data_IF_789511604686
#
_entry.id   IF_789511604686
#
_cell.length_a   1.000
_cell.length_b   1.000
_cell.length_c   1.000
_cell.angle_alpha   90.00
_cell.angle_beta   90.00
_cell.angle_gamma   90.00
#
_symmetry.space_group_name_H-M   'P 1'
#
loop_
_entity.id
_entity.type
_entity.pdbx_description
1 polymer ?
#
# COMPACT_ATOMS: atom_id res chain seq x y z
N UNK A 1 -49.90 1.85 -20.02
CA UNK A 1 -48.35 1.11 -20.20
C UNK A 1 -48.74 0.14 -21.73
N UNK A 2 -48.08 0.90 -22.27
CA UNK A 2 -48.08 0.96 -24.01
C UNK A 2 -46.56 1.18 -24.54
N UNK A 3 -46.49 -0.83 -24.37
CA UNK A 3 -45.46 -1.56 -25.53
C UNK A 3 -45.17 -1.18 -27.32
N UNK A 4 -44.49 -0.13 -27.28
CA UNK A 4 -43.99 -0.33 -28.62
C UNK A 4 -43.32 -1.08 -29.57
N UNK A 5 -44.02 -1.83 -30.14
CA UNK A 5 -43.06 -3.16 -30.96
C UNK A 5 -42.16 -2.19 -31.97
N UNK A 6 -40.57 -2.48 -32.26
CA UNK A 6 -40.29 -1.64 -33.36
C UNK A 6 -39.66 -2.68 -34.18
N UNK A 7 -40.51 -2.54 -35.23
CA UNK A 7 -40.31 -3.18 -37.07
C UNK A 7 -39.20 -3.12 -37.24
N UNK A 8 -37.92 -3.93 -37.55
CA UNK A 8 -36.79 -3.53 -38.44
C UNK A 8 -36.99 -4.32 -39.83
N UNK A 9 -37.24 -3.35 -41.10
CA UNK A 9 -37.05 -3.40 -42.56
C UNK A 9 -35.42 -4.22 -42.73
N UNK A 10 -35.97 -5.67 -43.63
CA UNK A 10 -34.66 -6.05 -44.09
C UNK A 10 -34.06 -4.95 -45.33
N UNK A 11 -33.11 -4.40 -45.79
CA UNK A 11 -33.23 -3.96 -46.75
C UNK A 11 -31.89 -5.16 -47.07
N UNK A 12 -31.90 -5.80 -48.45
CA UNK A 12 -30.38 -6.52 -49.24
C UNK A 12 -29.74 -5.83 -49.12
N UNK A 13 -28.25 -6.42 -49.51
CA UNK A 13 -27.37 -6.27 -49.46
C UNK A 13 -26.62 -7.34 -50.83
N UNK A 14 -26.72 -7.24 -51.75
CA UNK A 14 -26.32 -7.81 -53.00
C UNK A 14 -23.98 -8.15 -52.62
N UNK A 15 -24.16 -9.12 -53.22
CA UNK A 15 -22.79 -9.80 -53.15
C UNK A 15 -22.18 -9.45 -54.95
N UNK A 16 -21.08 -8.83 -54.31
CA UNK A 16 -20.05 -8.97 -55.71
C UNK A 16 -18.62 -9.36 -55.12
N UNK A 17 -17.35 -9.43 -55.51
CA UNK A 17 -16.49 -10.26 -54.80
C UNK A 17 -15.11 -9.92 -54.61
N UNK A 18 -14.47 -10.57 -54.08
CA UNK A 18 -12.85 -10.48 -53.87
C UNK A 18 -12.23 -9.50 -54.39
N UNK A 19 -11.60 -8.10 -53.93
CA UNK A 19 -10.07 -8.49 -53.43
C UNK A 19 -9.57 -7.64 -52.63
N UNK A 20 -8.29 -7.55 -51.82
CA UNK A 20 -8.14 -6.61 -50.84
C UNK A 20 -8.41 -6.92 -49.16
N UNK A 21 -7.67 -7.30 -48.31
CA UNK A 21 -6.86 -6.71 -47.16
C UNK A 21 -7.48 -5.86 -46.13
N UNK A 22 -8.17 -5.78 -45.39
CA UNK A 22 -7.76 -5.31 -43.59
C UNK A 22 -8.98 -5.75 -43.01
N UNK A 23 -8.31 -6.66 -42.06
CA UNK A 23 -8.77 -7.19 -40.54
C UNK A 23 -8.71 -5.32 -39.72
N UNK A 24 -9.82 -5.09 -39.92
CA UNK A 24 -10.27 -4.12 -38.73
C UNK A 24 -11.26 -4.65 -37.74
N UNK A 25 -10.16 -5.52 -36.85
CA UNK A 25 -10.68 -5.90 -35.34
C UNK A 25 -11.01 -4.94 -34.68
N UNK A 26 -12.28 -4.52 -34.29
CA UNK A 26 -12.37 -3.65 -33.47
C UNK A 26 -12.17 -4.23 -32.49
N UNK A 27 -10.98 -3.89 -31.72
CA UNK A 27 -10.61 -3.68 -30.46
C UNK A 27 -11.39 -2.93 -29.37
N UNK A 28 -12.36 -3.43 -28.91
CA UNK A 28 -13.17 -2.65 -27.63
C UNK A 28 -11.49 -2.81 -26.79
N UNK A 29 -11.34 -1.72 -26.40
CA UNK A 29 -10.27 -1.27 -25.43
C UNK A 29 -10.87 -1.52 -24.11
N UNK A 30 -11.47 -2.02 -23.77
CA UNK A 30 -12.12 -2.19 -22.58
C UNK A 30 -10.31 -2.71 -21.43
N UNK A 31 -9.61 -1.47 -21.29
CA UNK A 31 -8.67 -1.89 -20.37
C UNK A 31 -8.97 -2.62 -19.15
N UNK A 32 -8.75 -3.74 -19.10
CA UNK A 32 -9.55 -4.66 -17.96
C UNK A 32 -8.37 -3.86 -16.94
N UNK A 33 -7.04 -3.35 -16.49
CA UNK A 33 -6.93 -2.52 -15.49
C UNK A 33 -7.15 -1.50 -15.75
N UNK A 34 -8.26 -0.86 -14.70
CA UNK A 34 -8.37 0.64 -13.97
C UNK A 34 -7.01 1.21 -13.67
N UNK A 35 -6.62 2.55 -14.03
CA UNK A 35 -5.26 3.46 -13.98
C UNK A 35 -4.87 2.81 -12.24
N UNK A 36 -3.63 2.55 -12.34
CA UNK A 36 -3.13 2.37 -10.51
C UNK A 36 -3.83 3.52 -10.43
N UNK A 37 -4.52 2.98 -9.36
CA UNK A 37 -4.80 4.25 -8.10
C UNK A 37 -4.23 4.70 -7.17
N UNK A 38 -3.88 5.78 -7.57
CA UNK A 38 -2.77 6.43 -6.88
C UNK A 38 -3.05 6.07 -5.38
N UNK A 39 -2.17 5.66 -4.46
CA UNK A 39 -2.62 4.94 -3.02
C UNK A 39 -1.78 6.83 -2.34
N UNK A 40 -2.40 7.01 -1.54
CA UNK A 40 -2.18 8.24 -0.84
C UNK A 40 -1.68 7.96 0.84
N UNK A 41 -0.92 7.60 0.81
CA UNK A 41 0.06 6.98 2.27
C UNK A 41 -0.44 8.34 3.42
N UNK A 42 -0.46 9.01 2.52
CA UNK A 42 -0.41 10.58 3.84
C UNK A 42 -2.19 10.47 4.09
N UNK A 43 -2.99 10.22 3.52
CA UNK A 43 -4.32 9.79 4.34
C UNK A 43 -4.40 9.02 4.88
N UNK A 44 -4.03 7.80 4.76
CA UNK A 44 -3.73 6.70 5.79
C UNK A 44 -2.67 6.60 7.04
N UNK A 45 -1.86 7.71 6.79
CA UNK A 45 -1.34 7.71 8.04
C UNK A 45 -2.32 8.76 9.23
N UNK A 46 -3.25 10.16 8.55
CA UNK A 46 -3.95 10.32 9.33
C UNK A 46 -4.69 9.81 9.55
N UNK A 47 -5.62 9.22 8.95
CA UNK A 47 -6.53 8.04 9.67
C UNK A 47 -5.83 6.95 10.90
N UNK A 48 -4.86 6.69 11.04
CA UNK A 48 -4.50 5.53 12.16
C UNK A 48 -3.44 6.02 12.51
N UNK A 49 -2.93 6.98 12.32
CA UNK A 49 -1.91 7.93 13.31
C UNK A 49 -1.90 7.20 14.96
N UNK A 50 -3.07 7.59 15.50
CA UNK A 50 -3.54 7.73 16.65
C UNK A 50 -3.29 5.83 17.41
N UNK A 51 -3.48 4.95 16.29
CA UNK A 51 -3.32 3.68 16.85
C UNK A 51 -2.01 3.37 16.77
N UNK A 52 -1.03 3.78 15.71
CA UNK A 52 -0.12 3.53 15.52
C UNK A 52 0.95 3.86 16.95
N UNK A 53 0.39 5.09 16.79
CA UNK A 53 1.51 5.93 17.79
C UNK A 53 0.77 5.39 19.71
N UNK A 54 -0.04 4.68 19.71
CA UNK A 54 -0.44 4.46 21.16
C UNK A 54 0.00 2.61 21.07
N UNK A 55 0.11 2.06 20.02
CA UNK A 55 0.58 0.76 19.75
C UNK A 55 2.02 0.69 20.21
N UNK A 56 2.56 1.95 19.47
CA UNK A 56 4.56 2.34 19.57
C UNK A 56 4.53 2.59 21.13
N UNK A 57 3.91 3.39 21.63
CA UNK A 57 3.67 3.80 23.16
C UNK A 57 3.79 2.33 24.15
N UNK A 58 3.05 2.05 23.65
CA UNK A 58 2.55 0.41 24.29
C UNK A 58 3.70 -0.73 24.46
N UNK A 59 4.47 -0.35 23.14
CA UNK A 59 5.93 -1.04 23.04
C UNK A 59 6.81 -0.80 23.43
N UNK A 60 7.33 0.42 23.80
CA UNK A 60 8.35 1.01 24.72
C UNK A 60 8.02 0.84 26.25
N UNK A 61 6.72 0.46 26.63
CA UNK A 61 6.55 0.30 28.13
C UNK A 61 6.57 -1.16 28.32
N UNK A 62 5.76 -2.36 27.30
CA UNK A 62 5.76 -3.61 27.88
C UNK A 62 6.89 -3.99 26.60
N UNK A 63 7.76 -3.88 25.81
CA UNK A 63 8.57 -4.46 24.66
C UNK A 63 8.99 -5.74 25.24
N UNK A 64 9.58 -5.59 26.67
CA UNK A 64 9.99 -7.05 27.19
C UNK A 64 9.46 -8.27 27.91
N UNK A 65 7.96 -7.96 27.73
CA UNK A 65 7.07 -8.75 28.42
C UNK A 65 6.13 -9.49 27.22
N UNK A 66 5.50 -8.32 26.08
CA UNK A 66 4.26 -8.77 25.43
C UNK A 66 5.01 -8.76 23.84
N UNK A 67 6.04 -8.48 23.51
CA UNK A 67 6.51 -8.41 22.05
C UNK A 67 7.63 -9.15 22.16
N UNK A 68 8.25 -9.75 20.70
CA UNK A 68 9.49 -10.23 20.72
C UNK A 68 9.59 -9.28 19.24
N UNK A 69 11.37 -9.48 19.24
CA UNK A 69 11.89 -9.15 18.22
C UNK A 69 11.62 -9.61 16.68
N UNK A 70 11.23 -9.16 15.56
CA UNK A 70 10.84 -9.81 14.26
C UNK A 70 9.28 -9.51 14.28
N UNK A 71 8.96 -10.55 13.92
CA UNK A 71 6.99 -10.23 13.38
C UNK A 71 6.63 -10.09 14.44
N UNK A 72 5.60 -9.28 14.78
CA UNK A 72 4.55 -9.49 15.95
C UNK A 72 3.08 -9.55 15.31
N UNK A 73 2.00 -10.41 15.62
CA UNK A 73 0.65 -10.01 15.38
C UNK A 73 0.22 -8.59 15.61
N UNK A 74 -0.70 -8.30 14.99
CA UNK A 74 -1.70 -7.22 15.54
C UNK A 74 -2.57 -7.67 16.66
N UNK A 75 -3.31 -6.91 17.21
CA UNK A 75 -4.37 -7.67 18.37
C UNK A 75 -5.26 -7.76 17.17
N UNK A 76 -6.65 -8.71 17.76
CA UNK A 76 -7.59 -8.70 17.41
C UNK A 76 -8.59 -7.59 17.08
N UNK A 77 -8.94 -7.56 15.69
CA UNK A 77 -9.71 -6.19 15.47
C UNK A 77 -9.05 -4.71 15.33
N UNK A 78 -7.81 -5.15 15.26
CA UNK A 78 -6.64 -3.53 15.00
C UNK A 78 -7.12 -3.40 13.46
N UNK A 79 -7.31 -1.95 13.03
CA UNK A 79 -8.26 -1.38 12.38
C UNK A 79 -7.12 -0.85 11.41
N UNK A 80 -6.33 -1.84 10.92
CA UNK A 80 -5.46 -2.16 9.94
C UNK A 80 -5.12 -2.62 8.46
N UNK A 81 -5.62 -1.80 7.62
CA UNK A 81 -6.12 -2.15 6.54
C UNK A 81 -5.49 -3.07 5.10
N UNK A 82 -4.08 -3.39 5.56
CA UNK A 82 -3.40 -4.01 4.81
C UNK A 82 -2.43 -5.26 5.15
N UNK A 83 -1.90 -5.38 6.19
CA UNK A 83 -0.67 -6.21 6.74
C UNK A 83 -1.05 -6.84 8.22
N UNK A 84 -1.05 -8.30 8.61
CA UNK A 84 -1.44 -8.85 9.64
C UNK A 84 -0.84 -8.66 11.35
N UNK A 85 0.69 -7.76 10.90
CA UNK A 85 1.26 -7.53 11.51
C UNK A 85 2.46 -6.83 11.38
N UNK A 86 3.63 -6.40 12.12
CA UNK A 86 4.38 -5.33 12.22
C UNK A 86 6.27 -5.83 12.81
N UNK A 87 6.70 -5.24 12.58
CA UNK A 87 8.12 -5.67 13.01
C UNK A 87 8.89 -4.64 14.10
N UNK A 88 9.78 -5.38 15.12
CA UNK A 88 10.35 -4.92 15.62
C UNK A 88 11.96 -5.16 15.49
N UNK A 89 12.71 -4.11 15.21
CA UNK A 89 14.46 -4.69 15.33
C UNK A 89 14.92 -4.26 16.69
N UNK A 90 15.58 -5.58 16.34
CA UNK A 90 16.75 -5.96 18.05
C UNK A 90 17.78 -7.11 17.73
N UNK A 91 18.49 -7.00 18.47
CA UNK A 91 19.59 -8.35 18.89
C UNK A 91 19.19 -9.17 20.27
N UNK A 92 18.34 -9.95 19.82
CA UNK A 92 17.79 -10.82 20.91
C UNK A 92 16.63 -10.32 21.86
N UNK A 93 16.69 -8.89 21.97
CA UNK A 93 15.87 -8.34 23.25
C UNK A 93 15.35 -6.98 22.26
N UNK A 94 14.21 -6.51 22.51
CA UNK A 94 13.53 -5.47 22.10
C UNK A 94 14.33 -4.02 23.12
N UNK A 95 15.28 -3.24 22.25
CA UNK A 95 16.39 -2.43 23.33
C UNK A 95 15.03 -0.85 23.19
N UNK A 96 14.20 -0.62 23.90
CA UNK A 96 13.21 0.35 23.62
C UNK A 96 14.10 1.79 23.95
N UNK A 97 14.98 2.07 23.95
CA UNK A 97 16.21 2.95 23.97
C UNK A 97 16.42 3.47 22.25
N UNK A 98 16.61 2.48 21.40
CA UNK A 98 17.31 2.46 20.20
C UNK A 98 16.04 1.62 19.86
N UNK A 99 14.91 1.76 19.24
CA UNK A 99 13.59 1.27 18.98
C UNK A 99 13.71 1.02 17.55
N UNK A 100 13.13 0.57 16.53
CA UNK A 100 12.98 0.81 15.24
C UNK A 100 11.66 -0.06 14.82
N UNK A 101 10.25 0.30 14.75
CA UNK A 101 9.43 -0.29 14.32
C UNK A 101 8.65 -0.48 12.81
N UNK A 102 8.87 -1.32 12.23
CA UNK A 102 8.09 -1.28 10.76
C UNK A 102 6.23 -1.95 10.86
N UNK A 103 5.55 -1.00 10.45
CA UNK A 103 4.21 -1.49 10.36
C UNK A 103 3.90 -1.58 8.52
N UNK A 104 3.78 -2.55 8.54
CA UNK A 104 3.69 -2.97 6.83
C UNK A 104 2.50 -2.51 6.30
N UNK A 105 2.71 -1.51 5.35
CA UNK A 105 1.77 -1.13 4.41
C UNK A 105 1.37 -2.23 3.06
N UNK A 106 2.03 -2.71 2.46
CA UNK A 106 2.20 -4.03 1.71
C UNK A 106 3.70 -4.41 1.78
N UNK A 107 3.76 -5.37 1.75
CA UNK A 107 5.02 -6.57 1.83
C UNK A 107 5.29 -6.97 0.15
N UNK A 108 4.94 -6.37 -0.95
CA UNK A 108 5.28 -6.47 -2.15
C UNK A 108 5.05 -7.94 -2.51
N UNK A 109 5.53 -7.44 -3.88
CA UNK A 109 6.60 -9.16 -4.17
C UNK A 109 7.84 -8.76 -4.69
N UNK A 110 8.65 -9.79 -4.89
CA UNK A 110 10.31 -9.24 -4.93
C UNK A 110 11.04 -8.36 -3.78
N UNK A 111 10.52 -7.94 -3.09
CA UNK A 111 11.30 -7.65 -2.04
C UNK A 111 10.77 -5.77 -1.76
N UNK A 112 10.32 -5.52 -2.60
CA UNK A 112 9.66 -3.94 -2.33
C UNK A 112 9.04 -3.99 -1.38
N UNK A 113 8.47 -2.93 -0.34
CA UNK A 113 7.37 -2.71 0.82
C UNK A 113 6.83 -1.26 0.64
N UNK A 114 6.15 -0.96 1.25
CA UNK A 114 5.62 0.29 1.56
C UNK A 114 5.27 0.00 3.39
N UNK A 115 5.70 0.99 4.24
CA UNK A 115 5.76 0.82 5.58
C UNK A 115 5.49 2.41 6.27
N UNK A 116 4.88 2.07 7.26
CA UNK A 116 5.43 3.37 8.49
C UNK A 116 6.35 3.15 9.09
N UNK A 117 6.82 3.40 9.10
CA UNK A 117 8.26 3.40 10.12
C UNK A 117 8.46 4.33 11.38
N UNK A 118 8.50 3.78 12.65
CA UNK A 118 8.69 4.74 13.70
C UNK A 118 10.34 4.10 14.14
N UNK A 119 11.49 4.98 14.56
CA UNK A 119 12.31 5.03 15.29
C UNK A 119 12.93 5.81 15.97
N UNK A 120 13.51 5.64 17.30
CA UNK A 120 13.88 6.98 18.15
C UNK A 120 15.65 6.28 18.13
N UNK A 121 16.07 5.62 17.71
CA UNK A 121 18.02 5.24 17.35
C UNK A 121 18.44 6.02 16.43
N UNK A 122 18.91 7.55 17.08
CA UNK A 122 19.71 8.16 16.40
C UNK A 122 20.34 8.17 15.35
N UNK A 123 20.76 6.61 15.10
CA UNK A 123 21.75 6.90 13.98
C UNK A 123 20.70 6.13 12.88
N UNK A 124 19.68 5.21 12.93
CA UNK A 124 18.32 5.26 11.80
C UNK A 124 17.76 6.30 11.70
N UNK A 125 17.46 7.24 12.74
CA UNK A 125 16.57 8.72 12.27
C UNK A 125 17.68 9.28 11.53
N UNK A 126 18.65 9.33 11.36
CA UNK A 126 19.95 10.00 10.53
C UNK A 126 20.05 9.76 8.81
N UNK A 127 19.93 8.36 9.30
CA UNK A 127 19.73 7.38 7.57
C UNK A 127 18.50 7.81 7.08
N UNK A 128 17.59 7.98 7.95
CA UNK A 128 15.78 8.09 7.33
C UNK A 128 15.69 8.81 6.96
N UNK A 129 16.28 10.81 7.47
CA UNK A 129 16.00 11.74 7.45
C UNK A 129 17.18 12.25 5.98
N UNK A 130 17.89 10.99 5.94
CA UNK A 130 18.79 11.23 4.56
C UNK A 130 18.14 11.03 3.57
N UNK A 131 17.56 9.22 3.88
CA UNK A 131 16.31 8.77 2.81
C UNK A 131 15.45 9.50 2.07
N UNK A 132 14.85 10.03 2.76
CA UNK A 132 13.73 11.23 2.46
C UNK A 132 14.35 12.42 1.47
N UNK A 133 15.32 13.23 1.98
CA UNK A 133 16.32 14.10 1.18
C UNK A 133 16.35 13.46 -0.51
N UNK A 134 16.94 12.36 -0.40
CA UNK A 134 17.32 11.67 -1.60
C UNK A 134 16.48 11.25 -2.73
N UNK A 135 15.48 10.64 -1.67
CA UNK A 135 13.68 9.59 -2.63
C UNK A 135 12.65 10.74 -2.98
N UNK A 136 12.30 10.00 -4.12
CA UNK A 136 10.92 11.03 -4.37
C UNK A 136 9.85 10.63 -3.67
N UNK A 137 10.05 8.81 -2.94
CA UNK A 137 8.84 8.23 -2.70
C UNK A 137 8.57 7.92 -0.82
N UNK A 138 9.73 8.38 -0.33
CA UNK A 138 10.08 8.47 1.08
C UNK A 138 9.77 9.63 1.82
N UNK A 139 8.83 9.36 2.64
CA UNK A 139 8.64 11.11 3.35
C UNK A 139 8.31 10.60 4.54
N UNK A 140 9.01 12.09 5.84
CA UNK A 140 9.05 12.42 7.07
C UNK A 140 7.58 12.48 7.39
N UNK A 141 7.00 11.48 8.11
CA UNK A 141 5.32 12.16 8.55
C UNK A 141 5.16 13.18 9.91
N UNK A 142 6.60 12.65 10.57
CA UNK A 142 6.55 13.68 12.37
C UNK A 142 8.09 13.24 12.72
N UNK A 143 8.45 13.88 13.46
CA UNK A 143 9.14 13.39 14.58
C UNK A 143 9.55 11.76 14.83
N UNK A 144 10.51 11.41 14.42
CA UNK A 144 10.53 9.93 14.10
C UNK A 144 9.62 9.10 13.81
N UNK A 145 8.76 9.51 12.68
CA UNK A 145 8.10 8.63 12.15
C UNK A 145 8.40 9.35 10.24
N UNK A 146 8.30 7.85 9.50
CA UNK A 146 8.40 7.65 8.21
C UNK A 146 7.69 7.10 7.25
N UNK A 147 7.15 7.27 6.22
CA UNK A 147 7.15 6.05 5.04
C UNK A 147 8.02 6.10 4.32
N UNK A 148 8.00 5.07 4.25
CA UNK A 148 9.13 4.22 3.14
C UNK A 148 8.41 3.43 2.29
N UNK A 149 9.14 3.49 1.02
CA UNK A 149 8.65 3.07 -0.19
C UNK A 149 9.74 2.10 -0.44
N UNK A 150 10.18 0.90 -0.41
CA UNK A 150 11.12 0.42 -0.73
C UNK A 150 10.97 -0.60 -1.77
#
# INVERSE_FOLDING_TARGET
>A
MKIRKLKFSRVGCSLLPSTALAIVSLLNSCNPMGSPKKFDWHKVWVKNRGKLVSLTEDVKINGGEKYEVGNNAFADGFPYPFDEGFSIKGNGKIDTSRLLITYYLDRGIMGHYSAFVYTNDSTEVRKMDAKVKMSANDYKLETNWYIVND
#
